data_IF_863938500071
#
_entry.id   IF_863938500071
#
_cell.length_a   1.000
_cell.length_b   1.000
_cell.length_c   1.000
_cell.angle_alpha   90.00
_cell.angle_beta   90.00
_cell.angle_gamma   90.00
#
_symmetry.space_group_name_H-M   'P 1'
#
loop_
_entity.id
_entity.type
_entity.pdbx_description
1 polymer ?
#
# COMPACT_ATOMS: atom_id res chain seq x y z
N UNK A 1 10.61 23.03 -1.27
CA UNK A 1 10.55 21.24 -1.84
C UNK A 1 12.22 20.50 -1.01
N UNK A 2 11.91 19.61 -0.21
CA UNK A 2 13.41 18.91 0.36
C UNK A 2 13.53 18.44 -0.51
N UNK A 3 14.96 18.58 -1.19
CA UNK A 3 15.70 17.92 -2.39
C UNK A 3 16.48 16.88 -2.09
N UNK A 4 16.34 16.65 -0.78
CA UNK A 4 17.37 15.12 -0.01
C UNK A 4 16.39 14.15 -0.55
N UNK A 5 14.94 14.36 -0.47
CA UNK A 5 13.94 13.96 -0.60
C UNK A 5 13.98 13.12 -2.32
N UNK A 6 14.44 11.81 -2.79
CA UNK A 6 14.31 11.17 -3.99
C UNK A 6 14.90 12.67 -4.91
N UNK A 7 15.98 13.19 -4.77
CA UNK A 7 16.70 14.26 -5.08
C UNK A 7 15.51 15.22 -5.81
N UNK A 8 14.73 15.42 -5.84
CA UNK A 8 13.57 16.79 -6.17
C UNK A 8 12.58 16.78 -5.23
N UNK A 9 12.38 16.24 -4.33
CA UNK A 9 11.26 16.21 -3.59
C UNK A 9 10.12 15.44 -3.70
N UNK A 10 10.38 14.73 -4.48
CA UNK A 10 8.99 13.95 -4.93
C UNK A 10 9.56 12.40 -5.69
N UNK A 11 8.62 11.61 -5.22
CA UNK A 11 8.57 10.26 -5.64
C UNK A 11 7.06 9.41 -6.38
N UNK A 12 7.49 9.20 -7.53
CA UNK A 12 6.19 8.61 -8.22
C UNK A 12 6.53 7.00 -7.55
N UNK A 13 5.43 6.32 -7.63
CA UNK A 13 5.28 5.01 -7.24
C UNK A 13 4.30 4.57 -8.22
N UNK A 14 5.10 3.63 -8.86
CA UNK A 14 4.27 2.95 -9.85
C UNK A 14 4.12 1.49 -9.59
N UNK A 15 2.35 0.89 -9.54
CA UNK A 15 1.99 -0.52 -9.32
C UNK A 15 1.71 -0.95 -10.66
N UNK A 16 1.78 -0.06 -11.98
CA UNK A 16 1.04 -0.69 -13.33
C UNK A 16 0.27 0.45 -14.25
N UNK A 17 -0.50 -0.14 -15.30
CA UNK A 17 -1.48 0.62 -15.95
C UNK A 17 -3.09 0.95 -15.12
N UNK A 18 -2.71 1.89 -14.36
CA UNK A 18 -3.95 1.53 -13.79
C UNK A 18 -3.85 3.13 -12.42
N UNK A 19 -5.10 4.21 -12.38
CA UNK A 19 -4.83 4.57 -11.45
C UNK A 19 -5.21 3.83 -10.29
N UNK A 20 -4.57 4.97 -9.27
CA UNK A 20 -3.82 4.84 -7.79
C UNK A 20 -4.28 5.64 -6.69
N UNK A 21 -4.55 5.40 -5.57
CA UNK A 21 -4.40 6.17 -4.59
C UNK A 21 -3.91 5.56 -3.19
N UNK A 22 -3.02 6.55 -2.37
CA UNK A 22 -2.69 6.12 -1.54
C UNK A 22 -3.87 6.89 -0.01
N UNK A 23 -4.16 6.15 0.52
CA UNK A 23 -5.17 6.69 1.87
C UNK A 23 -4.49 7.05 3.49
N UNK A 24 -3.23 5.98 3.29
CA UNK A 24 -2.42 6.37 4.71
C UNK A 24 -1.28 5.89 4.27
N UNK A 25 -0.80 6.56 5.67
CA UNK A 25 1.14 6.72 5.49
C UNK A 25 1.47 6.20 7.02
N UNK A 26 2.12 5.12 7.25
CA UNK A 26 2.59 5.13 8.56
C UNK A 26 4.21 5.23 8.22
N UNK A 27 4.87 6.19 9.35
CA UNK A 27 6.32 5.71 9.89
C UNK A 27 6.79 5.09 10.61
N UNK A 28 8.08 4.14 10.18
CA UNK A 28 8.60 3.22 11.36
C UNK A 28 9.64 3.62 11.94
N UNK A 29 9.97 3.02 12.67
CA UNK A 29 11.00 3.55 13.83
C UNK A 29 12.42 4.43 13.47
N UNK A 30 12.94 2.81 12.53
CA UNK A 30 14.05 3.28 11.56
C UNK A 30 13.66 4.49 10.58
N UNK A 31 12.55 5.43 10.17
CA UNK A 31 12.19 6.41 9.65
C UNK A 31 11.77 6.16 8.57
N UNK A 32 11.53 4.72 8.02
CA UNK A 32 11.04 4.18 6.93
C UNK A 32 9.66 4.54 6.42
N UNK A 33 8.82 5.36 5.46
CA UNK A 33 7.73 5.43 5.17
C UNK A 33 6.78 4.33 4.43
N UNK A 34 5.82 3.85 4.84
CA UNK A 34 4.72 2.96 4.23
C UNK A 34 3.72 4.16 3.49
N UNK A 35 3.52 3.16 2.69
CA UNK A 35 2.08 4.20 2.03
C UNK A 35 1.63 3.02 1.71
N UNK A 36 -0.28 3.43 1.73
CA UNK A 36 -1.04 2.27 2.13
C UNK A 36 -2.19 2.75 0.98
N UNK A 37 -2.65 1.54 0.16
CA UNK A 37 -4.09 1.93 -0.73
C UNK A 37 -4.48 1.29 -1.13
N UNK A 38 -4.98 1.25 -3.06
CA UNK A 38 -5.92 0.62 -4.13
C UNK A 38 -5.59 1.23 -5.03
N UNK A 39 -5.77 0.35 -5.88
CA UNK A 39 -6.18 0.76 -7.17
C UNK A 39 -7.42 1.32 -7.82
N UNK A 40 -7.41 2.76 -8.26
CA UNK A 40 -8.37 3.42 -8.05
C UNK A 40 -8.77 2.63 -9.78
N UNK A 41 -9.27 1.85 -10.40
CA UNK A 41 -9.50 0.87 -11.48
C UNK A 41 -11.05 1.01 -11.51
N UNK A 42 -11.74 1.20 -12.93
CA UNK A 42 -12.88 0.48 -13.38
C UNK A 42 -12.62 -1.05 -14.07
N UNK A 43 -11.31 -1.40 -13.60
CA UNK A 43 -11.27 -3.15 -13.57
C UNK A 43 -11.47 -3.61 -12.19
N UNK A 44 -11.64 -4.49 -12.48
CA UNK A 44 -12.93 -5.48 -11.14
C UNK A 44 -11.87 -5.97 -10.02
N UNK A 45 -10.83 -5.26 -9.57
CA UNK A 45 -9.33 -5.53 -8.75
C UNK A 45 -9.99 -5.07 -6.69
N UNK A 46 -10.15 -6.17 -6.33
CA UNK A 46 -10.04 -5.57 -5.00
C UNK A 46 -8.61 -5.79 -3.65
N UNK A 47 -7.54 -4.95 -4.66
CA UNK A 47 -6.74 -5.28 -3.90
C UNK A 47 -5.97 -3.72 -3.16
N UNK A 48 -5.10 -4.20 -2.08
CA UNK A 48 -4.39 -3.31 -0.89
C UNK A 48 -2.84 -3.69 -1.87
N UNK A 49 -2.73 -1.91 -1.83
CA UNK A 49 -1.16 -1.49 -2.14
C UNK A 49 -0.48 -0.89 -1.42
N UNK A 50 0.54 -1.71 -1.03
CA UNK A 50 1.85 -1.02 -0.18
C UNK A 50 2.99 -0.51 -0.47
N UNK A 51 3.56 0.31 -0.51
CA UNK A 51 4.79 0.34 -0.63
C UNK A 51 5.66 0.89 0.29
N UNK A 52 7.05 1.22 0.09
CA UNK A 52 8.29 0.98 1.75
C UNK A 52 9.35 2.03 0.93
N UNK A 53 9.52 3.02 1.57
CA UNK A 53 10.38 4.19 0.91
C UNK A 53 11.13 4.45 2.39
N UNK A 54 12.66 4.52 1.79
CA UNK A 54 13.34 4.86 2.54
C UNK A 54 13.60 6.30 2.98
N UNK A 55 14.38 6.35 4.22
CA UNK A 55 14.55 7.51 4.65
C UNK A 55 14.47 9.00 3.66
N UNK A 56 15.52 8.58 2.63
CA UNK A 56 15.81 9.41 1.41
C UNK A 56 14.84 9.74 0.68
N UNK A 57 13.56 8.74 0.62
CA UNK A 57 12.82 8.80 -0.62
C UNK A 57 12.69 7.55 -1.21
N UNK A 58 13.68 7.22 -1.57
CA UNK A 58 13.64 5.88 -2.70
C UNK A 58 13.11 4.96 -2.12
N UNK A 59 12.31 3.73 -2.89
CA UNK A 59 11.91 2.76 -2.55
C UNK A 59 12.56 1.81 -2.09
N UNK A 60 12.37 0.98 -1.06
CA UNK A 60 13.18 0.04 0.40
C UNK A 60 12.78 -1.14 -0.69
N UNK A 61 13.32 -1.80 -1.68
CA UNK A 61 13.65 -2.74 -2.30
C UNK A 61 13.70 -4.14 -1.32
N UNK A 62 13.71 -4.15 -0.23
CA UNK A 62 13.64 -4.87 0.94
C UNK A 62 12.27 -5.79 1.10
N UNK A 63 11.56 -4.64 0.85
CA UNK A 63 10.02 -4.65 0.98
C UNK A 63 9.13 -5.67 -0.01
N UNK A 64 8.75 -6.57 0.01
CA UNK A 64 8.12 -7.31 -0.68
C UNK A 64 8.38 -7.35 -2.41
N UNK A 65 8.37 -6.93 -3.55
CA UNK A 65 8.84 -6.68 -4.94
C UNK A 65 9.40 -5.36 -5.47
N UNK A 66 10.62 -4.93 -5.41
CA UNK A 66 10.92 -3.66 -5.77
C UNK A 66 10.92 -2.51 -4.77
N UNK A 67 10.53 -2.87 -3.40
CA UNK A 67 9.57 -1.65 -2.74
C UNK A 67 8.44 -1.97 -2.48
N UNK A 68 7.60 -3.13 -3.12
CA UNK A 68 6.22 -2.66 -3.48
C UNK A 68 5.33 -4.08 -2.75
N UNK A 69 4.49 -4.31 -2.39
CA UNK A 69 3.51 -5.57 -2.26
C UNK A 69 1.78 -5.13 -2.67
N UNK A 70 1.59 -6.29 -3.51
CA UNK A 70 0.04 -5.97 -4.27
C UNK A 70 -0.60 -7.44 -3.62
N UNK A 71 -1.39 -7.02 -3.08
CA UNK A 71 -2.28 -7.97 -2.21
C UNK A 71 -3.73 -8.21 -2.61
N UNK A 72 -4.15 -9.69 -3.61
CA UNK A 72 -5.83 -9.40 -4.02
C UNK A 72 -6.21 -10.73 -3.03
N UNK A 73 -7.81 -9.61 -3.15
CA UNK A 73 -9.19 -10.55 -2.32
C UNK A 73 -9.98 -10.63 -2.67
N UNK A 74 -10.07 -10.22 -3.76
CA UNK A 74 -11.41 -10.42 -4.90
C UNK A 74 -11.27 -9.77 -6.16
N UNK A 75 -12.01 -9.99 -6.62
CA UNK A 75 -12.31 -9.58 -8.45
C UNK A 75 -13.78 -8.91 -8.84
N UNK A 76 -14.08 -7.52 -7.78
CA UNK A 76 -14.70 -6.42 -8.61
C UNK A 76 -14.35 -5.41 -7.54
N UNK A 77 -14.34 -4.63 -6.30
CA UNK A 77 -13.89 -3.79 -5.85
C UNK A 77 -13.61 -3.64 -4.48
N UNK A 78 -12.65 -3.33 -4.07
CA UNK A 78 -12.06 -3.08 -2.68
C UNK A 78 -10.55 -2.64 -1.92
N UNK A 79 -10.17 -2.05 -1.23
CA UNK A 79 -9.16 -1.95 -0.78
C UNK A 79 -8.78 -1.01 0.60
N UNK A 80 -7.46 -1.04 0.66
CA UNK A 80 -7.32 -0.59 2.22
C UNK A 80 -7.31 0.93 2.19
N UNK A 81 -8.13 1.44 3.32
CA UNK A 81 -8.39 2.50 3.78
C UNK A 81 -7.74 2.79 5.23
N UNK A 82 -7.07 1.86 5.85
CA UNK A 82 -6.53 2.21 7.35
C UNK A 82 -5.53 1.33 7.13
N UNK A 83 -4.26 1.86 8.12
CA UNK A 83 -3.43 1.12 8.23
C UNK A 83 -3.28 1.36 9.60
N UNK A 84 -2.21 0.41 10.31
CA UNK A 84 -1.26 0.41 11.59
C UNK A 84 -0.41 -0.18 11.94
N UNK A 85 0.94 0.64 12.24
CA UNK A 85 1.90 -0.20 12.58
C UNK A 85 2.01 -0.88 13.85
N UNK A 86 2.17 -2.02 14.17
CA UNK A 86 2.40 -3.04 15.48
C UNK A 86 4.20 -2.76 16.13
N UNK A 87 3.47 -2.86 17.44
CA UNK A 87 5.14 -2.30 17.94
C UNK A 87 6.28 -3.39 17.49
N UNK A 88 6.00 -4.66 17.23
CA UNK A 88 6.83 -5.38 16.27
C UNK A 88 7.04 -5.22 15.11
N UNK A 89 7.00 -4.03 15.03
CA UNK A 89 7.19 -3.29 13.00
C UNK A 89 6.36 -3.98 12.05
N UNK A 90 5.11 -4.84 12.43
CA UNK A 90 4.28 -5.29 11.62
C UNK A 90 3.16 -4.24 10.85
N UNK A 91 2.97 -5.05 10.17
CA UNK A 91 1.77 -3.30 9.40
C UNK A 91 0.37 -3.90 9.01
N UNK A 92 -0.40 -3.73 9.64
CA UNK A 92 -2.16 -4.44 9.49
C UNK A 92 -2.42 -2.79 8.96
N UNK A 93 -3.11 -3.56 7.75
CA UNK A 93 -3.98 -2.95 6.89
C UNK A 93 -5.22 -2.96 6.85
N UNK A 94 -6.30 -2.71 6.71
CA UNK A 94 -7.68 -2.75 6.86
C UNK A 94 -8.41 -2.19 5.55
N UNK A 95 -9.41 -2.73 5.18
CA UNK A 95 -10.81 -1.93 4.11
C UNK A 95 -11.35 -2.91 3.75
N UNK A 96 -11.82 -3.22 2.59
CA UNK A 96 -13.16 -3.86 2.38
C UNK A 96 -12.58 -4.74 0.99
N UNK A 97 -13.30 -5.86 0.83
CA UNK A 97 -13.20 -6.49 -0.44
C UNK A 97 -14.57 -6.98 -1.16
N UNK A 98 -14.95 -6.78 -2.24
CA UNK A 98 -16.02 -7.37 -3.32
C UNK A 98 -15.41 -8.22 -4.60
N UNK A 99 -16.74 -9.27 -4.70
CA UNK A 99 -16.18 -9.92 -5.44
C UNK A 99 -17.40 -10.05 -6.54
N UNK A 100 -17.48 -10.53 -7.54
CA UNK A 100 -18.13 -10.89 -8.44
C UNK A 100 -19.43 -11.50 -8.21
N UNK A 101 -19.25 -12.75 -7.62
CA UNK A 101 -20.03 -14.38 -6.96
C UNK A 101 -20.82 -13.16 -5.49
N UNK A 102 -20.31 -12.51 -4.79
CA UNK A 102 -20.11 -12.12 -3.49
C UNK A 102 -20.68 -10.43 -3.86
N UNK A 103 -22.10 -10.23 -4.05
CA UNK A 103 -22.88 -9.03 -4.46
C UNK A 103 -22.48 -7.99 -3.38
N UNK A 104 -21.60 -7.86 -2.07
CA UNK A 104 -21.57 -7.50 -1.12
C UNK A 104 -19.98 -6.96 -0.05
N UNK A 105 -20.02 -6.36 0.02
CA UNK A 105 -18.46 -5.55 0.64
C UNK A 105 -18.35 -6.56 1.81
N UNK A 106 -17.20 -6.85 1.88
CA UNK A 106 -16.89 -7.58 3.57
C UNK A 106 -15.42 -6.76 3.74
N UNK A 107 -15.53 -7.19 5.11
CA UNK A 107 -14.21 -6.05 5.54
C UNK A 107 -13.08 -7.32 5.41
N UNK A 108 -11.81 -6.54 4.83
CA UNK A 108 -10.34 -6.96 4.61
C UNK A 108 -9.53 -6.51 5.46
N UNK A 109 -8.62 -7.64 5.83
CA UNK A 109 -7.24 -6.95 6.75
C UNK A 109 -6.21 -7.95 6.08
N UNK A 110 -5.36 -7.70 6.14
CA UNK A 110 -3.77 -7.94 6.31
C UNK A 110 -3.15 -7.35 7.20
N UNK A 111 -2.07 -8.49 7.18
CA UNK A 111 -1.08 -8.15 8.35
C UNK A 111 0.63 -8.69 7.31
N UNK A 112 1.40 -7.18 7.11
CA UNK A 112 2.68 -7.26 6.71
C UNK A 112 3.55 -7.67 7.16
N UNK A 113 4.96 -8.07 7.52
CA UNK A 113 6.10 -7.99 7.78
C UNK A 113 6.65 -6.54 7.59
N UNK A 114 7.31 -5.81 8.35
CA UNK A 114 7.91 -5.10 8.33
C UNK A 114 9.61 -4.94 8.26
N UNK A 115 9.97 -5.78 7.87
CA UNK A 115 11.22 -6.16 7.33
C UNK A 115 11.69 -6.42 6.48
#
# INVERSE_FOLDING_TARGET
MDTTFSSDGKMFIDFGSFDQTAYKVLLQPDGKIVTVGYPNTESSDSDFLLARLKTNGSLDRTFGIGGKVRTSFGDLNGGAYGAVLQLDGKIVAVGFQATATNKFAEFALARYLGN
#
